data_IF_078098209007
#
_entry.id   IF_078098209007
#
_cell.length_a   1.000
_cell.length_b   1.000
_cell.length_c   1.000
_cell.angle_alpha   90.00
_cell.angle_beta   90.00
_cell.angle_gamma   90.00
#
_symmetry.space_group_name_H-M   'P 1'
#
loop_
_entity.id
_entity.type
_entity.pdbx_description
1 polymer ?
#
# COMPACT_ATOMS: atom_id res chain seq x y z
N UNK A 1 -15.58 -27.74 15.74
CA UNK A 1 -15.16 -28.35 17.50
C UNK A 1 -14.06 -27.83 17.76
N UNK A 2 -13.81 -26.78 18.70
CA UNK A 2 -13.25 -26.39 19.83
C UNK A 2 -11.82 -24.94 18.80
N UNK A 3 -12.61 -23.64 19.07
CA UNK A 3 -11.38 -22.84 18.97
C UNK A 3 -12.16 -21.83 19.89
N UNK A 4 -12.21 -21.94 21.58
CA UNK A 4 -12.94 -20.79 22.04
C UNK A 4 -11.67 -21.31 23.52
N UNK A 5 -10.61 -20.86 23.24
CA UNK A 5 -9.56 -20.97 24.83
C UNK A 5 -8.90 -20.35 24.78
N UNK A 6 -8.07 -19.06 23.78
CA UNK A 6 -7.07 -18.19 24.16
C UNK A 6 -7.70 -16.80 24.62
N UNK A 7 -9.19 -16.25 24.76
CA UNK A 7 -9.53 -15.17 26.16
C UNK A 7 -9.23 -15.23 27.37
N UNK A 8 -9.62 -16.60 27.64
CA UNK A 8 -9.63 -16.33 28.94
C UNK A 8 -8.40 -15.99 29.69
N UNK A 9 -6.81 -16.61 29.43
CA UNK A 9 -5.72 -16.57 29.81
C UNK A 9 -5.39 -15.30 29.78
N UNK A 10 -5.77 -14.08 29.10
CA UNK A 10 -5.25 -12.78 29.36
C UNK A 10 -5.93 -12.04 30.03
N UNK A 11 -7.58 -12.63 30.25
CA UNK A 11 -8.41 -11.66 31.71
C UNK A 11 -7.90 -12.07 32.92
N UNK A 12 -7.30 -13.50 33.02
CA UNK A 12 -6.82 -14.17 34.44
C UNK A 12 -5.17 -13.68 34.73
N UNK A 13 -4.81 -13.06 33.75
CA UNK A 13 -3.00 -12.72 33.91
C UNK A 13 -3.59 -10.97 34.42
N UNK A 14 -4.77 -10.36 34.03
CA UNK A 14 -5.03 -8.83 34.32
C UNK A 14 -4.88 -8.58 35.38
N UNK A 15 -6.70 -9.54 36.20
CA UNK A 15 -6.64 -9.90 36.93
C UNK A 15 -6.20 -10.38 38.53
N UNK A 16 -4.75 -11.05 38.03
CA UNK A 16 -3.62 -11.24 38.47
C UNK A 16 -2.43 -10.42 39.23
N UNK A 17 -3.26 -9.87 37.95
CA UNK A 17 -1.71 -8.38 38.28
C UNK A 17 -2.16 -7.17 39.61
N UNK A 18 -3.64 -7.12 38.97
CA UNK A 18 -4.15 -6.00 40.00
C UNK A 18 -4.58 -6.41 40.87
N UNK A 19 -4.77 -7.51 41.59
CA UNK A 19 -4.33 -8.25 42.82
C UNK A 19 -3.29 -8.15 43.75
N UNK A 20 -2.04 -8.47 42.94
CA UNK A 20 -1.05 -8.48 43.43
C UNK A 20 -0.40 -7.27 43.84
N UNK A 21 -0.93 -6.28 42.90
CA UNK A 21 -0.52 -4.99 43.09
C UNK A 21 -1.49 -4.12 44.17
N UNK A 22 -2.53 -4.46 44.20
CA UNK A 22 -3.11 -4.12 45.55
C UNK A 22 -3.11 -4.47 46.92
N UNK A 23 -2.35 -6.21 46.69
CA UNK A 23 -1.32 -6.56 47.69
C UNK A 23 -0.30 -6.30 48.12
N UNK A 24 0.55 -5.36 46.90
CA UNK A 24 1.71 -4.90 47.53
C UNK A 24 1.30 -3.33 48.28
N UNK A 25 0.93 -2.75 47.57
CA UNK A 25 0.35 -1.36 47.71
C UNK A 25 -0.32 -1.12 49.59
N UNK A 26 -0.05 -2.45 50.08
CA UNK A 26 -0.62 -2.71 51.30
C UNK A 26 0.33 -2.44 52.69
N UNK A 27 1.28 -2.81 52.06
CA UNK A 27 2.70 -3.14 52.88
C UNK A 27 3.80 -2.17 53.05
N UNK A 28 3.61 -0.87 52.41
CA UNK A 28 4.34 0.15 52.69
C UNK A 28 3.99 1.31 52.25
N UNK A 29 3.51 2.15 53.18
CA UNK A 29 3.27 3.46 52.89
C UNK A 29 4.31 4.67 52.24
N UNK A 30 5.78 4.56 52.61
CA UNK A 30 6.85 5.08 51.36
C UNK A 30 7.44 4.98 50.70
N UNK A 31 7.24 3.62 50.07
CA UNK A 31 7.39 3.31 48.97
C UNK A 31 5.99 3.68 47.49
N UNK A 32 5.03 3.97 48.32
CA UNK A 32 3.82 4.34 47.44
C UNK A 32 3.40 5.07 46.73
N UNK A 33 4.46 6.12 46.77
CA UNK A 33 5.06 7.18 45.56
C UNK A 33 5.42 6.96 44.45
N UNK A 34 6.59 6.26 44.62
CA UNK A 34 7.54 5.36 43.37
C UNK A 34 6.88 4.91 42.51
N UNK A 35 6.07 4.05 43.44
CA UNK A 35 5.29 2.82 42.86
C UNK A 35 3.93 3.27 42.12
N UNK A 36 3.20 4.43 42.60
CA UNK A 36 2.35 4.91 41.82
C UNK A 36 3.05 6.00 40.46
N UNK A 37 3.83 6.48 40.43
CA UNK A 37 4.68 7.12 38.96
C UNK A 37 5.17 6.17 38.18
N UNK A 38 5.25 4.95 38.61
CA UNK A 38 5.90 3.74 37.81
C UNK A 38 4.65 3.00 37.09
N UNK A 39 3.78 2.61 38.15
CA UNK A 39 2.67 2.19 37.41
C UNK A 39 1.77 3.60 36.53
N UNK A 40 1.79 5.16 36.69
CA UNK A 40 1.34 5.78 35.33
C UNK A 40 2.53 5.81 34.46
N UNK A 41 3.37 5.46 34.29
CA UNK A 41 4.37 5.48 33.27
C UNK A 41 3.88 3.89 32.55
N UNK A 42 3.68 2.99 33.42
CA UNK A 42 3.50 1.54 32.57
C UNK A 42 2.38 1.72 31.89
N UNK A 43 1.17 1.80 32.39
CA UNK A 43 -0.39 2.15 31.85
C UNK A 43 -0.05 3.13 30.43
N UNK A 44 0.78 4.54 30.82
CA UNK A 44 1.25 5.40 29.52
C UNK A 44 1.80 4.50 28.26
N UNK A 45 2.67 3.87 28.58
CA UNK A 45 3.48 2.92 27.75
C UNK A 45 2.33 2.00 27.04
N UNK A 46 1.76 1.43 27.76
CA UNK A 46 0.93 0.55 27.35
C UNK A 46 -0.24 0.92 26.45
N UNK A 47 -1.02 2.34 26.95
CA UNK A 47 -1.23 3.14 25.70
C UNK A 47 -1.40 3.78 24.93
N UNK A 48 -0.58 3.99 24.66
CA UNK A 48 1.01 4.44 23.44
C UNK A 48 1.25 3.68 22.50
N UNK A 49 1.32 1.97 22.89
CA UNK A 49 1.52 0.71 22.26
C UNK A 49 0.45 0.36 21.59
N UNK A 50 -1.11 0.49 22.34
CA UNK A 50 -1.93 0.09 21.75
C UNK A 50 -3.02 1.60 20.67
N UNK A 51 -2.60 2.38 20.75
CA UNK A 51 -2.86 3.18 19.80
C UNK A 51 -1.63 3.46 18.85
N UNK A 52 -0.41 2.94 18.78
CA UNK A 52 0.19 2.36 17.74
C UNK A 52 -0.54 1.37 16.75
N UNK A 53 -0.43 0.56 17.59
CA UNK A 53 -1.17 -1.10 17.01
C UNK A 53 -2.42 -0.77 16.67
N UNK A 54 -3.48 -0.11 17.01
CA UNK A 54 -4.31 0.69 16.42
C UNK A 54 -4.51 1.32 14.82
N UNK A 55 -3.50 2.67 15.24
CA UNK A 55 -3.01 3.22 14.08
C UNK A 55 -2.45 2.10 12.86
N UNK A 56 -1.50 1.34 12.80
CA UNK A 56 -0.65 0.56 12.13
C UNK A 56 -2.10 -0.45 11.83
N UNK A 57 -3.20 -0.60 12.56
CA UNK A 57 -4.59 -1.47 11.80
C UNK A 57 -5.28 -0.51 10.97
N UNK A 58 -5.62 0.49 11.38
CA UNK A 58 -5.98 1.40 10.66
C UNK A 58 -5.53 2.26 9.14
N UNK A 59 -4.28 2.29 9.41
CA UNK A 59 -3.43 2.03 8.27
C UNK A 59 -3.16 1.17 7.56
N UNK A 60 -3.71 0.30 7.52
CA UNK A 60 -3.32 -0.53 6.53
C UNK A 60 -4.53 -0.39 5.53
N UNK A 61 -4.11 0.47 3.91
CA UNK A 61 -4.23 0.68 3.17
C UNK A 61 -5.54 -0.36 2.53
N UNK A 62 -6.99 0.28 3.14
CA UNK A 62 -8.00 -0.24 2.74
C UNK A 62 -8.00 -0.85 1.32
N UNK A 63 -7.47 -2.01 1.12
CA UNK A 63 -7.79 -2.97 -0.23
C UNK A 63 -9.14 -3.26 0.02
N UNK A 64 -9.56 -2.26 -1.01
CA UNK A 64 -10.96 -2.09 -1.82
C UNK A 64 -11.14 -3.58 -2.49
N UNK A 65 -11.98 -4.56 -1.97
CA UNK A 65 -12.30 -5.55 -2.26
C UNK A 65 -12.12 -5.35 -4.03
N UNK A 66 -11.38 -5.81 -4.42
CA UNK A 66 -10.93 -5.70 -6.30
C UNK A 66 -12.24 -5.95 -6.83
N UNK A 67 -13.61 -5.93 -7.16
CA UNK A 67 -14.42 -6.11 -7.54
C UNK A 67 -14.26 -6.67 -9.05
N UNK A 68 -15.16 -7.60 -9.35
CA UNK A 68 -14.56 -8.07 -10.70
C UNK A 68 -14.47 -6.87 -11.74
N UNK A 69 -15.74 -5.65 -12.06
CA UNK A 69 -15.87 -4.45 -12.52
C UNK A 69 -14.25 -3.84 -12.03
N UNK A 70 -13.89 -3.76 -11.09
CA UNK A 70 -12.89 -2.88 -11.18
C UNK A 70 -11.48 -3.23 -12.07
N UNK A 71 -11.80 -4.69 -12.10
CA UNK A 71 -10.28 -5.33 -12.77
C UNK A 71 -10.58 -5.05 -14.44
N UNK A 72 -11.77 -5.46 -14.97
CA UNK A 72 -12.19 -4.91 -16.36
C UNK A 72 -12.18 -3.88 -16.75
N UNK A 73 -12.55 -2.69 -15.78
CA UNK A 73 -11.75 -1.57 -16.18
C UNK A 73 -10.50 -1.23 -16.04
N UNK A 74 -9.95 -1.69 -15.33
CA UNK A 74 -8.03 -1.39 -15.29
C UNK A 74 -7.25 -1.83 -16.61
N UNK A 75 -8.18 -2.97 -16.83
CA UNK A 75 -7.77 -3.65 -18.37
C UNK A 75 -7.82 -2.77 -19.04
N UNK A 76 -9.30 -2.17 -19.30
CA UNK A 76 -9.68 -1.83 -20.26
C UNK A 76 -8.91 -0.13 -20.94
N UNK A 77 -8.44 0.45 -19.64
CA UNK A 77 -7.96 1.41 -19.62
C UNK A 77 -6.19 1.16 -19.76
N UNK A 78 -5.48 -0.20 -19.31
CA UNK A 78 -4.21 -0.45 -19.93
C UNK A 78 -4.70 -0.18 -21.66
N UNK A 79 -5.08 -1.21 -21.81
CA UNK A 79 -5.33 -1.13 -23.35
C UNK A 79 -5.36 -0.04 -23.98
N UNK A 80 -6.35 1.29 -23.69
CA UNK A 80 -6.47 2.13 -24.26
C UNK A 80 -5.29 3.16 -24.39
N UNK A 81 -4.84 3.25 -23.02
CA UNK A 81 -3.24 4.19 -22.55
C UNK A 81 -2.22 3.31 -23.92
N UNK A 82 -2.40 1.90 -24.04
CA UNK A 82 -1.44 0.94 -25.10
C UNK A 82 -1.47 2.18 -26.13
N UNK A 83 -2.94 2.19 -26.80
CA UNK A 83 -3.17 2.48 -27.92
C UNK A 83 -2.58 3.90 -28.42
N UNK A 84 -2.72 4.91 -27.41
CA UNK A 84 -2.40 6.29 -27.04
C UNK A 84 -0.59 6.00 -27.01
N UNK A 85 -0.26 5.16 -26.35
CA UNK A 85 1.69 5.27 -26.49
C UNK A 85 1.42 4.99 -28.08
N UNK A 86 1.53 4.26 -28.21
CA UNK A 86 1.80 3.81 -29.48
C UNK A 86 1.38 4.66 -30.80
N UNK A 87 0.46 5.64 -31.05
CA UNK A 87 0.09 6.72 -31.81
C UNK A 87 1.18 7.76 -31.39
N UNK A 88 1.83 8.24 -30.22
CA UNK A 88 2.92 8.81 -29.83
C UNK A 88 4.09 8.56 -30.10
N UNK A 89 4.08 7.35 -29.56
CA UNK A 89 5.63 6.69 -29.98
C UNK A 89 5.89 6.94 -31.68
N UNK A 90 4.71 6.81 -32.49
CA UNK A 90 4.80 6.71 -33.96
C UNK A 90 5.27 8.01 -34.62
N UNK A 91 4.50 9.19 -33.55
CA UNK A 91 5.23 10.64 -33.92
C UNK A 91 6.14 11.31 -33.50
N UNK A 92 7.43 10.24 -33.25
CA UNK A 92 8.37 10.86 -32.72
C UNK A 92 9.57 10.50 -33.83
N UNK A 93 10.12 11.13 -34.24
CA UNK A 93 11.01 11.24 -35.16
C UNK A 93 12.29 10.90 -34.89
N UNK A 94 12.78 11.19 -33.88
CA UNK A 94 14.26 10.59 -32.81
C UNK A 94 14.14 8.81 -33.00
N UNK A 95 14.95 8.29 -33.70
CA UNK A 95 14.73 6.59 -34.08
C UNK A 95 14.87 5.99 -32.96
N UNK A 96 15.81 6.54 -31.40
CA UNK A 96 16.25 6.14 -30.58
C UNK A 96 15.09 5.84 -29.61
N UNK A 97 14.21 6.98 -29.33
CA UNK A 97 12.89 7.35 -28.09
C UNK A 97 12.01 6.72 -28.77
N UNK A 98 11.94 6.58 -30.41
CA UNK A 98 10.96 5.75 -30.68
C UNK A 98 11.08 4.19 -30.56
N UNK A 99 12.14 3.76 -30.93
CA UNK A 99 12.92 2.20 -30.53
C UNK A 99 12.32 2.04 -29.22
N UNK A 100 12.51 2.99 -28.09
CA UNK A 100 12.51 2.81 -26.38
C UNK A 100 11.04 2.80 -26.08
N UNK A 101 10.22 3.38 -27.20
CA UNK A 101 8.76 3.70 -26.91
C UNK A 101 8.13 2.31 -27.23
N UNK A 102 8.63 1.53 -28.38
CA UNK A 102 8.02 0.81 -29.14
C UNK A 102 8.62 -0.27 -28.14
N UNK A 103 9.61 -0.72 -27.70
CA UNK A 103 9.57 -1.48 -26.41
C UNK A 103 9.03 -1.55 -25.45
N UNK A 104 8.77 -0.35 -24.86
CA UNK A 104 7.84 -0.54 -23.45
C UNK A 104 6.42 -0.48 -24.28
N UNK A 105 5.38 -0.50 -25.23
CA UNK A 105 4.63 -0.89 -25.19
C UNK A 105 4.46 -2.39 -25.99
N UNK A 106 6.02 -3.06 -26.27
CA UNK A 106 5.51 -5.08 -25.95
C UNK A 106 5.90 -5.32 -24.98
N UNK A 107 6.74 -4.65 -24.20
CA UNK A 107 6.40 -5.13 -22.91
C UNK A 107 4.90 -4.64 -22.05
N UNK A 108 4.66 -3.62 -22.23
CA UNK A 108 3.23 -4.01 -21.67
C UNK A 108 2.26 -4.50 -22.11
N UNK A 109 2.08 -4.70 -23.47
CA UNK A 109 1.35 -6.31 -24.45
C UNK A 109 1.50 -7.14 -23.47
N UNK A 110 2.64 -7.70 -23.17
CA UNK A 110 3.20 -8.86 -22.22
C UNK A 110 2.69 -8.88 -21.04
N UNK A 111 2.47 -8.09 -20.11
CA UNK A 111 1.69 -7.93 -18.97
C UNK A 111 0.35 -8.05 -19.03
N UNK A 112 -0.14 -7.38 -20.18
CA UNK A 112 -1.79 -7.07 -20.43
C UNK A 112 -2.00 -8.56 -20.83
N UNK A 113 -1.40 -9.41 -21.50
CA UNK A 113 -1.51 -10.64 -21.74
C UNK A 113 -1.59 -11.32 -20.71
N UNK A 114 -0.19 -11.33 -19.91
CA UNK A 114 -0.56 -12.37 -18.53
C UNK A 114 -1.63 -12.36 -17.71
N UNK A 115 -2.30 -10.75 -17.78
CA UNK A 115 -2.95 -10.27 -16.65
C UNK A 115 -4.17 -10.98 -16.91
N UNK A 116 -4.45 -11.18 -18.27
CA UNK A 116 -5.82 -12.18 -18.72
C UNK A 116 -5.65 -13.64 -18.39
N UNK A 117 -4.57 -14.37 -18.00
CA UNK A 117 -4.40 -15.30 -18.06
C UNK A 117 -4.01 -15.88 -16.13
N UNK A 118 -4.13 -14.73 -15.79
CA UNK A 118 -3.96 -14.70 -14.10
C UNK A 118 -4.61 -13.22 -13.30
N UNK A 119 -5.57 -13.67 -13.32
CA UNK A 119 -6.45 -12.23 -13.02
C UNK A 119 -6.29 -11.71 -11.31
N UNK A 120 -5.49 -12.81 -10.16
CA UNK A 120 -4.78 -12.41 -9.34
C UNK A 120 -3.71 -11.30 -8.93
N UNK A 121 -2.96 -11.27 -10.38
CA UNK A 121 -2.31 -10.04 -10.78
C UNK A 121 -2.15 -8.80 -10.80
N UNK A 122 -4.01 -8.48 -11.35
CA UNK A 122 -4.14 -7.30 -11.37
C UNK A 122 -3.93 -6.30 -10.36
N UNK A 123 -4.23 -6.52 -9.05
CA UNK A 123 -3.65 -5.46 -8.24
C UNK A 123 -2.23 -4.92 -8.18
N UNK A 124 -1.50 -6.07 -8.55
CA UNK A 124 -0.18 -5.86 -8.38
C UNK A 124 0.67 -4.66 -9.39
N UNK A 125 -0.53 -5.26 -10.50
CA UNK A 125 0.01 -4.49 -11.79
C UNK A 125 -1.03 -2.80 -11.65
N UNK A 126 -1.78 -2.52 -10.83
CA UNK A 126 -2.57 -1.06 -10.09
C UNK A 126 -1.57 -0.15 -10.79
N UNK A 127 -0.61 -0.03 -10.30
CA UNK A 127 0.35 0.83 -10.36
C UNK A 127 1.11 1.31 -11.53
N UNK A 128 1.17 0.57 -12.25
CA UNK A 128 1.56 0.39 -13.61
C UNK A 128 0.77 1.46 -14.60
N UNK A 129 -0.42 0.85 -14.65
CA UNK A 129 -1.95 1.16 -15.50
C UNK A 129 -2.07 2.67 -14.88
N UNK A 130 -2.21 3.09 -13.58
CA UNK A 130 -2.84 4.03 -13.14
C UNK A 130 -2.00 5.50 -12.89
N UNK A 131 -0.10 4.89 -12.93
CA UNK A 131 0.46 5.90 -12.65
C UNK A 131 1.67 5.82 -14.08
N UNK A 132 2.15 4.92 -13.85
CA UNK A 132 3.89 4.86 -14.82
C UNK A 132 3.09 5.12 -16.27
N UNK A 133 2.39 4.52 -16.82
CA UNK A 133 1.95 4.45 -18.21
C UNK A 133 1.43 5.38 -18.38
N UNK A 134 0.27 6.31 -17.99
CA UNK A 134 -0.02 7.38 -17.69
C UNK A 134 1.15 8.69 -17.72
N UNK A 135 1.93 8.45 -17.07
CA UNK A 135 3.15 9.60 -17.60
C UNK A 135 4.33 9.38 -18.02
N UNK A 136 4.58 7.84 -18.34
CA UNK A 136 5.30 7.71 -19.35
C UNK A 136 4.52 8.54 -20.88
N UNK A 137 3.60 8.32 -21.44
CA UNK A 137 2.57 8.64 -22.31
C UNK A 137 2.90 10.23 -22.10
N UNK A 138 2.92 10.79 -21.04
CA UNK A 138 2.92 12.48 -20.77
C UNK A 138 4.36 12.84 -21.33
N UNK A 139 5.00 12.29 -20.96
CA UNK A 139 6.59 12.22 -20.97
C UNK A 139 7.10 12.40 -22.70
N UNK A 140 6.46 11.17 -23.46
CA UNK A 140 6.70 11.03 -24.79
C UNK A 140 5.40 12.26 -25.35
N UNK A 141 4.72 12.76 -25.14
CA UNK A 141 3.79 13.82 -25.86
C UNK A 141 4.28 15.03 -25.76
N UNK A 142 5.19 15.06 -24.59
CA UNK A 142 6.29 16.80 -24.33
C UNK A 142 7.06 16.56 -25.62
N UNK A 143 7.66 15.92 -25.63
CA UNK A 143 9.17 15.27 -26.14
C UNK A 143 8.20 15.62 -27.56
N UNK A 144 7.54 14.69 -28.10
CA UNK A 144 7.47 14.77 -29.67
C UNK A 144 6.89 16.48 -29.67
N UNK A 145 5.77 17.21 -29.02
CA UNK A 145 5.70 18.60 -29.12
C UNK A 145 6.93 19.37 -29.24
N UNK A 146 8.89 19.15 -28.57
CA UNK A 146 9.57 19.60 -28.74
C UNK A 146 10.37 19.44 -30.03
N UNK A 147 10.24 18.29 -30.02
CA UNK A 147 10.57 17.81 -31.70
C UNK A 147 10.09 19.04 -33.04
N UNK A 148 9.07 19.02 -32.75
CA UNK A 148 7.61 19.63 -33.72
C UNK A 148 8.45 21.32 -33.48
N UNK A 149 8.54 21.93 -32.34
CA UNK A 149 8.95 23.30 -32.39
C UNK A 149 10.27 23.85 -32.50
N UNK A 150 11.14 22.77 -33.69
CA UNK A 150 12.79 22.90 -33.88
C UNK A 150 13.26 22.93 -32.33
N UNK A 151 13.47 22.63 -31.49
CA UNK A 151 14.52 22.96 -30.25
C UNK A 151 14.75 21.64 -30.22
N UNK A 152 16.22 21.62 -30.44
CA UNK A 152 17.03 20.67 -30.57
C UNK A 152 17.00 20.14 -29.05
N UNK A 153 16.83 18.74 -29.37
CA UNK A 153 16.78 17.71 -27.95
C UNK A 153 18.22 17.49 -27.19
#
# INVERSE_FOLDING_TARGET
MSNQSSGGLGILGLIGAAVLFLILRRFSPSLSRLFLIIGIIAISCVLVLVALVLYFAFRKPKKKPDSASDRTVLLQKGRSDLLELRQLTLRIHDQRIRKFGEEVCRVVEKILAALKEQPEDIPKARQLFSYYLPTFGGILQRYARLEQSGVPA
#
